data_IF_656461532058
#
_entry.id   IF_656461532058
#
_cell.length_a   1.000
_cell.length_b   1.000
_cell.length_c   1.000
_cell.angle_alpha   90.00
_cell.angle_beta   90.00
_cell.angle_gamma   90.00
#
_symmetry.space_group_name_H-M   'P 1'
#
loop_
_entity.id
_entity.type
_entity.pdbx_description
1 polymer ?
#
# COMPACT_ATOMS: atom_id res chain seq x y z
N UNK A 1 2.80 11.57 -9.84
CA UNK A 1 2.87 11.72 -8.10
C UNK A 1 2.35 10.83 -7.22
N UNK A 2 3.33 10.25 -6.62
CA UNK A 2 3.07 9.04 -5.81
C UNK A 2 1.93 8.66 -5.24
N UNK A 3 1.16 9.43 -4.45
CA UNK A 3 -0.49 9.99 -3.86
C UNK A 3 -1.23 9.38 -4.90
N UNK A 4 -1.34 9.84 -6.05
CA UNK A 4 -2.28 9.62 -7.17
C UNK A 4 -2.19 8.32 -7.56
N UNK A 5 -1.20 7.78 -7.64
CA UNK A 5 -0.45 6.67 -8.51
C UNK A 5 -0.47 5.05 -7.88
N UNK A 6 -0.14 5.24 -6.26
CA UNK A 6 -0.49 4.10 -5.46
C UNK A 6 -1.21 4.48 -3.82
N UNK A 7 -1.37 5.52 -3.93
CA UNK A 7 -2.44 5.96 -2.62
C UNK A 7 -3.74 6.13 -3.30
N UNK A 8 -4.04 6.38 -4.70
CA UNK A 8 -5.68 6.62 -4.97
C UNK A 8 -6.05 5.12 -5.91
N UNK A 9 -5.54 4.21 -4.93
CA UNK A 9 -5.86 2.80 -5.38
C UNK A 9 -5.54 2.40 -6.96
N UNK A 10 -4.40 3.01 -7.70
CA UNK A 10 -3.93 2.70 -9.01
C UNK A 10 -3.59 1.28 -9.03
N UNK A 11 -2.57 0.90 -8.16
CA UNK A 11 -1.66 -0.25 -8.08
C UNK A 11 -2.63 -1.34 -7.15
N UNK A 12 -3.03 -0.95 -5.68
CA UNK A 12 -3.30 -1.76 -4.65
C UNK A 12 -4.79 -1.89 -4.68
N UNK A 13 -5.34 -2.66 -5.02
CA UNK A 13 -6.82 -3.31 -5.60
C UNK A 13 -7.58 -2.91 -3.91
N UNK A 14 -6.80 -3.23 -2.50
CA UNK A 14 -7.24 -2.63 -1.30
C UNK A 14 -7.28 -0.87 -1.03
N UNK A 15 -7.25 0.02 -1.91
CA UNK A 15 -7.03 1.42 -2.14
C UNK A 15 -8.12 1.61 -2.92
N UNK A 16 -8.34 1.20 -3.95
CA UNK A 16 -9.78 1.25 -4.75
C UNK A 16 -11.05 2.02 -4.37
N UNK A 17 -11.55 2.78 -5.09
CA UNK A 17 -12.58 3.63 -4.55
C UNK A 17 -14.32 2.31 -4.69
N UNK A 18 -15.24 2.66 -3.90
CA UNK A 18 -16.07 1.73 -4.10
C UNK A 18 -16.84 1.14 -5.09
N UNK A 19 -17.45 -0.20 -5.28
CA UNK A 19 -17.76 -0.35 -6.87
C UNK A 19 -17.62 -1.47 -6.70
N UNK A 20 -16.16 -1.55 -7.67
CA UNK A 20 -15.68 -2.61 -8.06
C UNK A 20 -14.55 -3.56 -7.11
N UNK A 21 -14.09 -2.74 -5.70
CA UNK A 21 -13.46 -3.21 -4.70
C UNK A 21 -13.41 -4.36 -4.53
N UNK A 22 -14.46 -4.60 -3.95
CA UNK A 22 -14.63 -6.45 -3.56
C UNK A 22 -14.45 -7.54 -3.86
N UNK A 23 -15.06 -7.69 -5.31
CA UNK A 23 -14.77 -8.36 -6.85
C UNK A 23 -13.20 -8.38 -6.50
N UNK A 24 -12.65 -7.61 -7.16
CA UNK A 24 -11.29 -7.88 -7.11
C UNK A 24 -10.24 -8.15 -5.75
N UNK A 25 -10.44 -7.33 -4.68
CA UNK A 25 -9.99 -8.42 -3.89
C UNK A 25 -10.42 -9.92 -3.46
N UNK A 26 -11.81 -9.80 -3.95
CA UNK A 26 -11.98 -11.72 -3.68
C UNK A 26 -11.08 -12.44 -4.89
N UNK A 27 -10.98 -11.81 -6.07
CA UNK A 27 -9.99 -12.33 -6.94
C UNK A 27 -8.51 -12.74 -6.37
N UNK A 28 -7.59 -11.49 -5.79
CA UNK A 28 -6.62 -11.47 -5.29
C UNK A 28 -6.23 -12.27 -4.06
N UNK A 29 -7.09 -12.60 -3.58
CA UNK A 29 -7.37 -13.46 -2.56
C UNK A 29 -7.24 -14.90 -3.17
N UNK A 30 -8.18 -15.21 -4.23
CA UNK A 30 -8.17 -16.78 -4.81
C UNK A 30 -6.59 -16.99 -5.41
N UNK A 31 -6.35 -15.73 -5.84
CA UNK A 31 -4.42 -15.88 -6.82
C UNK A 31 -4.05 -15.96 -5.75
N UNK A 32 -4.25 -15.23 -4.34
CA UNK A 32 -2.76 -16.10 -3.42
C UNK A 32 -2.62 -16.93 -3.32
N UNK A 33 -3.80 -17.15 -2.48
CA UNK A 33 -4.01 -18.87 -1.62
C UNK A 33 -3.98 -19.89 -3.27
N UNK A 34 -3.84 -19.63 -4.29
CA UNK A 34 -3.40 -20.50 -5.24
C UNK A 34 -2.16 -20.30 -5.06
N UNK A 35 -1.19 -19.75 -4.90
CA UNK A 35 0.59 -19.74 -5.19
C UNK A 35 0.30 -18.76 -6.81
N UNK A 36 -0.24 -18.30 -7.42
CA UNK A 36 -0.07 -17.33 -8.62
C UNK A 36 0.06 -16.32 -8.61
N UNK A 37 1.14 -15.83 -7.51
CA UNK A 37 2.10 -14.65 -7.36
C UNK A 37 1.17 -13.37 -6.97
N UNK A 38 0.11 -13.51 -6.38
CA UNK A 38 -0.51 -12.49 -5.74
C UNK A 38 -0.09 -12.36 -4.19
N UNK A 39 0.01 -11.65 -3.98
CA UNK A 39 0.65 -10.89 -2.65
C UNK A 39 -0.90 -10.89 -1.92
N UNK A 40 -0.93 -10.95 -0.36
CA UNK A 40 -2.23 -10.65 0.63
C UNK A 40 -2.51 -8.92 0.80
N UNK A 41 -3.61 -8.40 0.95
CA UNK A 41 -3.36 -7.05 1.41
C UNK A 41 -2.73 -6.92 2.74
N UNK A 42 -2.83 -7.97 3.21
CA UNK A 42 -1.92 -7.95 5.24
C UNK A 42 -0.21 -7.68 4.60
N UNK A 43 0.29 -8.58 3.44
CA UNK A 43 1.76 -8.18 2.93
C UNK A 43 1.80 -6.99 2.35
N UNK A 44 0.73 -6.34 1.37
CA UNK A 44 1.04 -5.15 0.88
C UNK A 44 1.49 -4.16 1.88
N UNK A 45 0.47 -3.83 2.93
CA UNK A 45 0.45 -3.18 3.78
C UNK A 45 1.75 -3.19 4.86
N UNK A 46 1.97 -4.39 5.09
CA UNK A 46 3.20 -4.49 6.30
C UNK A 46 4.64 -4.07 5.21
N UNK A 47 4.64 -4.43 4.17
CA UNK A 47 5.43 -3.76 2.89
C UNK A 47 5.65 -2.18 2.66
N UNK A 48 4.49 -1.70 2.60
CA UNK A 48 4.43 -0.36 2.71
C UNK A 48 4.76 0.17 3.68
N UNK A 49 4.24 -0.11 5.00
CA UNK A 49 4.67 0.74 5.98
C UNK A 49 6.14 0.65 6.21
N UNK A 50 7.01 -0.58 5.93
CA UNK A 50 8.59 -0.88 5.71
C UNK A 50 9.02 0.27 5.01
N UNK A 51 8.44 0.15 4.04
CA UNK A 51 9.24 0.87 2.99
C UNK A 51 8.95 2.31 3.15
N UNK A 52 8.18 2.75 3.25
CA UNK A 52 7.90 4.10 3.93
C UNK A 52 8.80 4.74 5.14
N UNK A 53 9.03 4.01 6.18
CA UNK A 53 9.96 3.97 7.22
C UNK A 53 11.34 3.54 7.10
N UNK A 54 11.86 2.65 5.77
CA UNK A 54 13.40 2.96 5.09
C UNK A 54 13.21 4.38 4.54
N UNK A 55 12.40 4.47 3.74
CA UNK A 55 12.78 6.10 2.92
C UNK A 55 12.94 7.36 3.82
N UNK A 56 12.03 7.19 5.18
CA UNK A 56 12.42 8.57 5.95
C UNK A 56 14.03 8.07 6.70
N UNK A 57 14.24 6.93 6.79
CA UNK A 57 15.45 7.12 7.45
C UNK A 57 16.73 7.50 6.24
N UNK A 58 16.52 7.00 4.83
CA UNK A 58 17.70 7.48 4.05
C UNK A 58 17.53 8.76 3.90
N UNK A 59 16.19 9.58 3.80
CA UNK A 59 16.43 10.78 3.16
C UNK A 59 16.39 11.53 4.79
N UNK A 60 16.46 11.26 6.15
CA UNK A 60 16.68 11.54 7.19
C UNK A 60 18.82 12.14 7.19
N UNK A 61 19.06 10.80 6.31
CA UNK A 61 20.89 11.44 6.44
C UNK A 61 21.47 12.30 5.43
N UNK A 62 20.46 13.14 4.23
CA UNK A 62 20.00 14.18 4.08
C UNK A 62 19.92 15.21 4.95
N UNK A 63 19.13 15.59 5.82
CA UNK A 63 18.66 16.29 7.09
C UNK A 63 17.40 16.57 6.08
N UNK A 64 16.86 15.89 4.89
CA UNK A 64 15.34 15.92 4.74
C UNK A 64 14.33 14.88 5.79
N UNK A 65 13.42 16.19 5.82
CA UNK A 65 12.13 15.38 6.66
C UNK A 65 10.80 15.31 6.31
N UNK A 66 10.40 13.68 5.85
CA UNK A 66 9.34 13.32 5.59
C UNK A 66 8.13 13.29 6.28
N UNK A 67 7.10 14.03 6.25
CA UNK A 67 6.35 14.10 7.51
C UNK A 67 5.32 12.88 6.89
N UNK A 68 4.62 12.54 8.36
CA UNK A 68 3.76 11.85 8.65
C UNK A 68 2.69 11.65 7.94
N UNK A 69 1.49 10.55 7.04
CA UNK A 69 0.52 11.04 6.79
C UNK A 69 -0.44 10.01 7.03
N UNK A 70 -1.83 10.09 7.40
CA UNK A 70 -2.63 9.37 7.87
C UNK A 70 -3.61 8.79 6.89
N UNK A 71 -3.97 7.77 6.53
CA UNK A 71 -4.65 6.97 5.71
C UNK A 71 -6.16 6.09 6.72
N UNK A 72 -6.94 6.20 6.19
CA UNK A 72 -7.73 5.15 6.58
C UNK A 72 -7.67 3.72 6.56
N UNK A 73 -6.93 3.09 6.06
CA UNK A 73 -6.50 1.72 5.36
C UNK A 73 -5.16 1.29 6.48
N UNK A 74 -4.13 2.57 6.57
CA UNK A 74 -2.86 2.49 6.82
C UNK A 74 -2.66 3.14 8.27
N UNK A 75 -3.55 4.17 8.83
CA UNK A 75 -3.57 5.07 9.87
C UNK A 75 -2.36 5.72 9.87
N UNK A 76 -1.36 6.42 10.62
CA UNK A 76 -0.30 6.78 10.79
C UNK A 76 0.82 6.60 10.04
N UNK A 77 1.36 6.32 9.01
CA UNK A 77 2.90 5.88 8.41
C UNK A 77 3.54 7.23 7.97
#
# INVERSE_FOLDING_TARGET
LLERVILGGYRNTWLLPGGSREAWLRAEAETAARGLGASTVAQERSVLRATVAQVRERLAVWGIELPRATHPELGTV
#
